data_IF_474265119946
#
_entry.id   IF_474265119946
#
_cell.length_a   1.000
_cell.length_b   1.000
_cell.length_c   1.000
_cell.angle_alpha   90.00
_cell.angle_beta   90.00
_cell.angle_gamma   90.00
#
_symmetry.space_group_name_H-M   'P 1'
#
loop_
_entity.id
_entity.type
_entity.pdbx_description
1 polymer ?
#
# COMPACT_ATOMS: atom_id res chain seq x y z
N UNK A 1 -15.26 5.14 10.62
CA UNK A 1 -14.62 4.40 9.33
C UNK A 1 -13.40 4.07 9.86
N UNK A 2 -12.97 2.78 9.75
CA UNK A 2 -11.11 2.34 10.47
C UNK A 2 -10.53 2.99 9.05
N UNK A 3 -9.23 3.80 9.28
CA UNK A 3 -8.87 4.42 8.77
C UNK A 3 -7.93 3.09 7.63
N UNK A 4 -7.31 2.15 8.18
CA UNK A 4 -6.94 0.74 7.78
C UNK A 4 -7.72 -0.13 7.05
N UNK A 5 -8.61 0.07 6.75
CA UNK A 5 -9.99 -0.80 5.94
C UNK A 5 -9.37 -1.19 4.23
N UNK A 6 -8.72 0.06 3.92
CA UNK A 6 -8.52 0.08 2.71
C UNK A 6 -6.95 -0.77 2.37
N UNK A 7 -6.16 -0.93 3.67
CA UNK A 7 -4.99 -1.13 3.26
C UNK A 7 -4.83 -2.91 3.50
N UNK A 8 -5.80 -3.10 4.62
CA UNK A 8 -6.17 -4.96 4.58
C UNK A 8 -6.78 -5.10 3.53
N UNK A 9 -7.89 -4.35 2.63
CA UNK A 9 -8.15 -5.02 1.40
C UNK A 9 -7.45 -5.39 0.57
N UNK A 10 -6.56 -4.31 0.00
CA UNK A 10 -5.31 -4.88 -0.86
C UNK A 10 -4.08 -5.60 -0.22
N UNK A 11 -4.21 -5.94 0.91
CA UNK A 11 -3.24 -6.82 1.34
C UNK A 11 -3.97 -8.56 1.37
N UNK A 12 -5.39 -8.36 1.63
CA UNK A 12 -6.07 -9.56 1.96
C UNK A 12 -6.29 -10.15 0.16
N UNK A 13 -6.28 -9.09 -1.05
CA UNK A 13 -6.37 -9.42 -2.26
C UNK A 13 -4.83 -10.43 -3.07
N UNK A 14 -3.91 -9.72 -2.85
CA UNK A 14 -2.96 -9.82 -2.59
C UNK A 14 -2.39 -11.51 -1.95
N UNK A 15 -2.81 -11.63 -0.76
CA UNK A 15 -2.78 -12.79 -0.28
C UNK A 15 -4.12 -14.10 -1.07
N UNK A 16 -5.11 -13.70 -1.19
CA UNK A 16 -6.08 -14.20 -2.00
C UNK A 16 -5.43 -14.60 -3.55
N UNK A 17 -4.59 -13.88 -4.06
CA UNK A 17 -4.06 -14.34 -5.21
C UNK A 17 -2.97 -15.29 -4.85
N UNK A 18 -2.67 -15.50 -4.34
CA UNK A 18 -1.15 -16.65 -3.71
C UNK A 18 0.20 -15.88 -3.67
N UNK A 19 -0.01 -14.80 -3.27
CA UNK A 19 1.28 -13.38 -3.49
C UNK A 19 1.61 -13.90 -1.50
N UNK A 20 3.22 -13.47 -1.24
CA UNK A 20 3.40 -14.09 -0.12
C UNK A 20 3.39 -12.26 0.04
N UNK A 21 2.63 -12.29 1.68
CA UNK A 21 2.39 -10.09 2.05
C UNK A 21 2.96 -10.83 3.51
N UNK A 22 3.69 -9.54 3.73
CA UNK A 22 3.65 -8.88 5.07
C UNK A 22 3.15 -7.84 5.46
N UNK A 23 2.11 -7.67 7.06
CA UNK A 23 1.72 -6.89 7.42
C UNK A 23 2.27 -6.14 7.86
N UNK A 24 2.57 -4.53 8.36
CA UNK A 24 3.14 -3.77 9.07
C UNK A 24 2.56 -4.33 10.52
N UNK A 25 3.34 -4.36 11.87
CA UNK A 25 2.79 -3.93 12.84
C UNK A 25 1.87 -2.65 13.50
N UNK A 26 2.08 -1.37 12.46
CA UNK A 26 2.10 -0.22 13.41
C UNK A 26 1.42 0.68 11.65
N UNK A 27 0.48 1.01 11.35
CA UNK A 27 -0.02 1.89 10.44
C UNK A 27 0.71 3.15 10.65
N UNK A 28 1.87 3.80 10.05
CA UNK A 28 2.45 4.55 10.40
C UNK A 28 1.50 5.96 9.95
N UNK A 29 0.77 6.49 10.11
CA UNK A 29 -0.04 7.81 10.46
C UNK A 29 0.98 9.45 10.07
N UNK A 30 2.44 8.98 9.57
CA UNK A 30 3.27 9.90 9.54
C UNK A 30 3.88 9.94 7.87
N UNK A 31 3.12 8.97 6.89
CA UNK A 31 3.68 8.66 6.02
C UNK A 31 4.16 7.18 5.38
N UNK A 32 4.75 6.50 6.51
CA UNK A 32 5.03 5.03 6.71
C UNK A 32 4.48 3.82 5.62
N UNK A 33 5.16 2.76 5.33
CA UNK A 33 5.29 1.79 4.42
C UNK A 33 3.86 1.84 4.98
N UNK A 34 3.06 0.90 4.45
CA UNK A 34 1.62 0.26 4.45
C UNK A 34 1.84 -1.38 4.11
N UNK A 35 1.99 -1.25 4.01
CA UNK A 35 2.65 -3.40 3.70
C UNK A 35 3.62 -3.43 2.40
N UNK A 36 3.97 -4.90 2.37
CA UNK A 36 4.87 -5.33 1.61
C UNK A 36 4.40 -7.03 0.97
N UNK A 37 4.64 -6.42 -0.23
CA UNK A 37 4.47 -8.07 -1.14
C UNK A 37 5.76 -8.67 -1.87
N UNK A 38 5.80 -9.65 -2.21
CA UNK A 38 6.78 -10.62 -3.16
C UNK A 38 5.46 -10.78 -4.06
N UNK A 39 6.47 -10.11 -5.09
CA UNK A 39 5.52 -10.98 -6.67
C UNK A 39 6.91 -11.55 -7.49
N UNK A 40 6.81 -12.43 -7.52
CA UNK A 40 8.10 -13.19 -8.85
C UNK A 40 8.96 -13.15 -8.52
N UNK A 41 9.17 -13.18 -7.08
CA UNK A 41 10.43 -13.02 -6.44
C UNK A 41 11.03 -11.63 -6.19
N UNK A 42 10.39 -10.60 -6.12
CA UNK A 42 10.22 -8.79 -6.22
C UNK A 42 9.63 -8.28 -5.12
N UNK A 43 10.27 -7.91 -4.06
CA UNK A 43 9.60 -6.74 -3.08
C UNK A 43 9.18 -5.59 -3.65
N UNK A 44 7.57 -5.95 -3.67
CA UNK A 44 6.94 -4.54 -3.89
C UNK A 44 6.27 -3.81 -2.46
N UNK A 45 6.30 -2.59 -1.99
CA UNK A 45 6.16 -1.72 -0.99
C UNK A 45 4.60 -1.19 -1.44
N UNK A 46 3.61 -1.44 -0.72
CA UNK A 46 2.32 -0.82 -0.38
C UNK A 46 2.33 0.46 0.23
N UNK A 47 1.66 1.63 -0.39
CA UNK A 47 1.64 2.66 0.12
C UNK A 47 0.02 2.74 -0.30
N UNK A 48 -0.54 3.40 0.27
CA UNK A 48 -2.02 3.47 0.49
C UNK A 48 -2.63 4.85 1.06
N UNK A 49 -3.07 5.58 0.19
CA UNK A 49 -3.72 7.31 0.08
C UNK A 49 -5.19 7.17 0.07
N UNK A 50 -5.62 7.48 1.03
CA UNK A 50 -7.41 8.07 0.48
C UNK A 50 -7.76 9.52 0.17
N UNK A 51 -7.37 9.08 -1.38
CA UNK A 51 -8.10 10.32 -1.65
C UNK A 51 -10.03 11.02 -1.31
N UNK A 52 -10.12 12.01 -0.94
CA UNK A 52 -11.34 12.20 -0.77
C UNK A 52 -12.18 13.02 -2.19
N UNK A 53 -11.67 12.47 -3.57
CA UNK A 53 -12.00 13.03 -4.99
C UNK A 53 -11.04 12.26 -5.79
N UNK A 54 -11.09 12.56 -6.72
CA UNK A 54 -10.68 12.16 -8.31
C UNK A 54 -9.05 11.76 -8.00
N UNK A 55 -8.57 11.02 -8.45
CA UNK A 55 -6.89 11.22 -8.12
C UNK A 55 -6.33 11.65 -9.34
N UNK A 56 -5.87 12.86 -8.95
CA UNK A 56 -4.94 13.67 -10.23
C UNK A 56 -3.99 12.74 -10.94
N UNK A 57 -3.37 12.65 -12.28
CA UNK A 57 -2.59 12.14 -12.76
C UNK A 57 -0.82 12.48 -11.94
N UNK A 58 -0.92 13.44 -11.63
CA UNK A 58 0.21 14.21 -11.40
C UNK A 58 0.54 13.72 -9.68
N UNK A 59 -0.60 12.69 -9.42
CA UNK A 59 0.16 12.58 -7.50
C UNK A 59 0.67 11.05 -8.15
N UNK A 60 0.85 10.48 -8.21
CA UNK A 60 1.20 9.22 -9.23
C UNK A 60 2.99 9.68 -9.29
N UNK A 61 3.60 10.29 -9.69
CA UNK A 61 5.07 11.01 -10.27
C UNK A 61 5.95 11.24 -9.18
N UNK A 62 4.75 11.56 -7.70
CA UNK A 62 5.97 12.32 -6.75
C UNK A 62 6.26 11.16 -5.26
N UNK A 63 5.46 9.89 -5.90
CA UNK A 63 5.98 9.04 -4.68
C UNK A 63 7.48 7.82 -5.53
N UNK A 64 7.64 7.97 -6.69
CA UNK A 64 8.83 8.03 -7.37
C UNK A 64 9.74 8.43 -6.88
N UNK A 65 10.01 9.65 -6.39
CA UNK A 65 11.12 10.42 -6.55
C UNK A 65 12.07 10.61 -5.42
N UNK A 66 11.58 9.49 -4.06
CA UNK A 66 12.37 9.65 -3.04
C UNK A 66 13.27 8.27 -2.75
N UNK A 67 13.65 7.95 -3.75
CA UNK A 67 14.76 6.64 -3.45
C UNK A 67 16.12 6.85 -4.31
#
# INVERSE_FOLDING_TARGET
MNPYAFEELLLTCCQNQGWKIERNFKYSNDGGLDGRVTIAGRLYLIQAKRYRGYINPRAYLQTQKQH
#
